data_IF_349935073448
#
_entry.id   IF_349935073448
#
_cell.length_a   1.000
_cell.length_b   1.000
_cell.length_c   1.000
_cell.angle_alpha   90.00
_cell.angle_beta   90.00
_cell.angle_gamma   90.00
#
_symmetry.space_group_name_H-M   'P 1'
#
loop_
_entity.id
_entity.type
_entity.pdbx_description
1 polymer ?
#
# COMPACT_ATOMS: atom_id res chain seq x y z
N UNK A 1 -18.30 -35.42 14.98
CA UNK A 1 -16.72 -34.35 15.61
C UNK A 1 -16.60 -33.20 14.91
N UNK A 2 -17.41 -31.67 15.19
CA UNK A 2 -17.13 -30.71 14.05
C UNK A 2 -15.26 -30.11 14.30
N UNK A 3 -14.67 -30.52 13.24
CA UNK A 3 -13.73 -29.65 12.96
C UNK A 3 -14.32 -28.07 12.16
N UNK A 4 -14.17 -27.50 13.14
CA UNK A 4 -14.13 -25.89 12.92
C UNK A 4 -12.56 -25.95 12.63
N UNK A 5 -12.58 -25.30 11.27
CA UNK A 5 -11.03 -24.52 11.03
C UNK A 5 -10.98 -23.41 11.50
N UNK A 6 -10.70 -22.84 12.41
CA UNK A 6 -10.87 -21.18 12.51
C UNK A 6 -9.45 -20.82 11.33
N UNK A 7 -10.17 -20.18 10.75
CA UNK A 7 -9.19 -19.18 9.55
C UNK A 7 -9.26 -17.84 10.69
N UNK A 8 -8.29 -18.09 10.89
CA UNK A 8 -7.49 -17.13 11.67
C UNK A 8 -7.45 -15.76 10.52
N UNK A 9 -7.89 -14.84 10.10
CA UNK A 9 -7.84 -13.62 9.13
C UNK A 9 -6.77 -13.31 9.40
N UNK A 10 -5.25 -13.55 9.09
CA UNK A 10 -4.15 -13.21 9.54
C UNK A 10 -4.58 -11.29 8.52
N UNK A 11 -4.73 -10.55 8.92
CA UNK A 11 -4.28 -9.16 8.36
C UNK A 11 -3.27 -9.20 7.83
N UNK A 12 -3.22 -9.57 6.22
CA UNK A 12 -1.84 -9.60 5.57
C UNK A 12 -1.78 -8.13 5.22
N UNK A 13 -0.70 -7.98 5.91
CA UNK A 13 -0.24 -6.26 6.41
C UNK A 13 0.49 -6.15 4.98
N UNK A 14 0.09 -5.02 3.76
CA UNK A 14 0.61 -5.30 2.68
C UNK A 14 2.37 -5.05 2.44
N UNK A 15 2.56 -5.93 1.85
CA UNK A 15 4.42 -6.21 1.87
C UNK A 15 4.71 -4.92 1.04
N UNK A 16 4.81 -3.77 1.27
CA UNK A 16 5.14 -2.19 0.47
C UNK A 16 6.76 -1.90 -0.20
N UNK A 17 7.28 -3.37 0.38
CA UNK A 17 8.49 -3.47 -0.09
C UNK A 17 8.52 -4.35 -1.70
N UNK A 18 7.83 -5.43 -1.89
CA UNK A 18 7.42 -6.61 -2.99
C UNK A 18 6.35 -6.28 -2.91
N UNK A 19 5.46 -5.42 -4.17
CA UNK A 19 4.13 -5.49 -4.34
C UNK A 19 3.70 -6.58 -5.12
N UNK A 20 2.63 -7.00 -4.80
CA UNK A 20 1.61 -8.23 -6.03
C UNK A 20 0.35 -7.32 -6.17
N UNK A 21 0.27 -6.58 -7.07
CA UNK A 21 -0.76 -5.92 -6.88
C UNK A 21 -2.26 -7.06 -7.45
N UNK A 22 -2.17 -7.97 -7.95
CA UNK A 22 -3.17 -9.57 -8.44
C UNK A 22 -3.48 -10.02 -7.30
N UNK A 23 -2.61 -10.37 -6.35
CA UNK A 23 -2.82 -10.99 -4.87
C UNK A 23 -3.83 -10.10 -4.26
N UNK A 24 -3.54 -8.63 -4.17
CA UNK A 24 -4.02 -7.59 -3.27
C UNK A 24 -5.38 -7.29 -3.36
N UNK A 25 -5.64 -7.74 -5.46
CA UNK A 25 -6.72 -7.20 -5.61
C UNK A 25 -7.80 -8.34 -5.33
N UNK A 26 -7.32 -10.09 -5.57
CA UNK A 26 -8.08 -11.05 -5.18
C UNK A 26 -8.07 -10.97 -4.31
N UNK A 27 -7.70 -10.31 -2.93
CA UNK A 27 -7.95 -10.48 -1.22
C UNK A 27 -9.20 -9.79 -0.97
N UNK A 28 -8.87 -8.36 -1.59
CA UNK A 28 -9.87 -7.48 -1.89
C UNK A 28 -11.24 -7.69 -2.63
N UNK A 29 -11.23 -8.90 -3.23
CA UNK A 29 -12.68 -9.19 -3.84
C UNK A 29 -13.34 -10.41 -2.60
N UNK A 30 -12.59 -11.50 -2.27
CA UNK A 30 -12.56 -12.24 -1.47
C UNK A 30 -13.09 -11.56 0.11
N UNK A 31 -12.83 -10.46 0.82
CA UNK A 31 -13.09 -9.67 1.93
C UNK A 31 -14.33 -8.85 1.62
N UNK A 32 -14.76 -8.46 0.36
CA UNK A 32 -15.87 -7.69 -0.39
C UNK A 32 -17.34 -8.70 -0.70
N UNK A 33 -16.65 -10.11 -1.10
CA UNK A 33 -17.60 -10.85 -1.09
C UNK A 33 -17.90 -10.36 -2.37
N UNK A 34 -17.50 -10.04 -3.41
CA UNK A 34 -17.99 -10.01 -4.78
C UNK A 34 -18.52 -10.85 -5.46
N UNK A 35 -19.31 -10.68 -6.23
CA UNK A 35 -19.55 -12.18 -6.91
C UNK A 35 -18.91 -11.87 -8.53
N UNK A 36 -18.34 -13.18 -8.98
CA UNK A 36 -17.78 -13.44 -10.16
C UNK A 36 -18.51 -12.70 -11.40
N UNK A 37 -19.73 -12.99 -11.69
CA UNK A 37 -20.37 -12.03 -12.65
C UNK A 37 -20.59 -10.65 -12.55
N UNK A 38 -21.22 -9.87 -11.46
CA UNK A 38 -20.66 -8.64 -11.43
C UNK A 38 -19.10 -8.43 -11.52
N UNK A 39 -18.44 -8.98 -11.28
CA UNK A 39 -16.68 -8.55 -11.56
C UNK A 39 -16.38 -8.66 -12.89
N UNK A 40 -16.95 -9.74 -13.88
CA UNK A 40 -16.70 -10.03 -15.46
C UNK A 40 -17.65 -8.76 -15.90
N UNK A 41 -18.46 -8.13 -15.96
CA UNK A 41 -19.20 -7.48 -15.95
C UNK A 41 -18.97 -6.11 -15.74
N UNK A 42 -18.23 -5.31 -14.81
CA UNK A 42 -17.85 -4.10 -14.79
C UNK A 42 -16.51 -4.15 -15.71
N UNK A 43 -15.86 -5.03 -15.83
CA UNK A 43 -14.45 -5.31 -16.26
C UNK A 43 -14.45 -5.28 -17.50
N UNK A 44 -15.78 -5.65 -18.18
CA UNK A 44 -15.92 -6.19 -19.74
C UNK A 44 -15.37 -7.29 -20.27
N UNK A 45 -14.43 -8.67 -19.24
CA UNK A 45 -13.79 -9.50 -19.89
C UNK A 45 -14.88 -10.60 -18.63
N UNK A 46 -13.63 -11.93 -19.48
CA UNK A 46 -14.07 -12.99 -18.88
C UNK A 46 -13.54 -13.71 -17.43
N UNK A 47 -14.07 -14.59 -16.89
CA UNK A 47 -13.23 -15.02 -15.79
C UNK A 47 -11.93 -15.44 -15.93
N UNK A 48 -11.46 -16.05 -16.89
CA UNK A 48 -10.05 -16.42 -17.09
C UNK A 48 -9.31 -15.37 -17.11
N UNK A 49 -9.55 -14.18 -17.64
CA UNK A 49 -8.64 -12.74 -17.74
C UNK A 49 -8.84 -12.16 -16.38
N UNK A 50 -9.74 -12.69 -15.65
CA UNK A 50 -9.66 -12.07 -14.39
C UNK A 50 -8.56 -12.50 -13.22
N UNK A 51 -8.83 -14.10 -14.24
CA UNK A 51 -8.27 -15.13 -12.99
C UNK A 51 -6.59 -14.87 -13.47
N UNK A 52 -6.27 -14.71 -14.83
CA UNK A 52 -4.95 -13.93 -15.43
C UNK A 52 -4.35 -12.53 -14.14
N UNK A 53 -5.37 -11.70 -13.93
CA UNK A 53 -4.80 -10.33 -13.70
C UNK A 53 -4.55 -10.33 -11.85
N UNK A 54 -5.24 -11.71 -11.67
CA UNK A 54 -4.77 -11.97 -10.16
C UNK A 54 -3.31 -12.78 -9.72
N UNK A 55 -3.00 -13.35 -11.06
CA UNK A 55 -1.48 -14.15 -11.12
C UNK A 55 -0.29 -12.72 -10.85
N UNK A 56 -0.83 -11.62 -11.89
CA UNK A 56 0.20 -10.22 -12.32
C UNK A 56 0.52 -10.13 -11.17
N UNK A 57 2.31 -9.68 -11.12
CA UNK A 57 2.35 -8.60 -9.91
C UNK A 57 2.45 -7.14 -10.53
N UNK A 58 2.13 -6.79 -11.53
CA UNK A 58 1.43 -5.89 -11.80
C UNK A 58 0.39 -5.43 -12.84
N UNK A 59 -0.75 -4.60 -13.15
CA UNK A 59 -1.32 -3.98 -13.74
C UNK A 59 -1.22 -2.73 -14.30
N UNK A 60 -1.73 -2.80 -15.68
CA UNK A 60 -1.97 -1.25 -16.43
C UNK A 60 -2.82 -0.46 -15.56
N UNK A 61 -2.26 0.74 -15.75
CA UNK A 61 -2.88 1.97 -14.74
C UNK A 61 -4.58 1.85 -14.74
N UNK A 62 -4.91 1.97 -15.70
CA UNK A 62 -6.28 2.19 -16.47
C UNK A 62 -6.90 0.80 -15.53
N UNK A 63 -6.11 -0.87 -15.67
CA UNK A 63 -7.32 -1.64 -15.38
C UNK A 63 -7.01 -1.61 -13.41
N UNK A 64 -5.93 -1.05 -13.01
CA UNK A 64 -5.85 -0.78 -11.49
C UNK A 64 -7.21 0.09 -11.57
N UNK A 65 -7.10 1.25 -11.99
CA UNK A 65 -8.34 2.29 -11.94
C UNK A 65 -9.68 1.73 -11.58
N UNK A 66 -10.02 0.93 -12.78
CA UNK A 66 -10.93 -0.13 -13.05
C UNK A 66 -11.46 -0.93 -11.55
N UNK A 67 -10.42 -2.06 -11.30
CA UNK A 67 -10.51 -2.48 -10.02
C UNK A 67 -10.50 -1.38 -8.66
N UNK A 68 -10.19 0.07 -8.89
CA UNK A 68 -10.36 1.22 -7.76
C UNK A 68 -11.34 1.45 -7.64
N UNK A 69 -12.04 1.71 -8.75
CA UNK A 69 -13.74 2.27 -8.70
C UNK A 69 -14.50 1.09 -8.68
N UNK A 70 -14.46 -0.61 -8.66
CA UNK A 70 -14.91 -1.62 -8.52
C UNK A 70 -15.41 -2.07 -6.77
N UNK A 71 -13.69 -1.59 -6.41
CA UNK A 71 -13.41 -2.40 -4.64
C UNK A 71 -13.76 -0.89 -3.86
N UNK A 72 -13.89 0.25 -4.97
CA UNK A 72 -14.16 1.54 -3.72
C UNK A 72 -12.89 1.39 -2.69
N UNK A 73 -11.29 0.95 -3.03
CA UNK A 73 -10.54 1.07 -2.21
C UNK A 73 -9.24 1.51 -3.72
N UNK A 74 -8.55 2.97 -2.74
CA UNK A 74 -7.49 3.39 -3.60
C UNK A 74 -6.05 2.63 -3.51
N UNK A 75 -5.92 1.46 -4.44
CA UNK A 75 -4.90 0.21 -5.24
C UNK A 75 -3.34 1.44 -5.32
N UNK A 76 -3.74 2.86 -5.77
CA UNK A 76 -2.87 3.45 -6.01
C UNK A 76 -1.39 4.11 -4.96
N UNK A 77 -2.73 4.21 -3.71
CA UNK A 77 -1.97 4.45 -2.27
C UNK A 77 -0.57 3.34 -2.12
N UNK A 78 -1.04 2.13 -2.48
CA UNK A 78 -0.14 1.29 -2.28
C UNK A 78 1.12 1.37 -2.87
N UNK A 79 1.21 2.40 -4.15
CA UNK A 79 2.23 2.45 -4.98
C UNK A 79 3.24 3.82 -4.58
N UNK A 80 2.49 4.77 -3.95
CA UNK A 80 2.42 5.87 -3.21
C UNK A 80 3.21 5.58 -2.12
N UNK A 81 3.08 4.63 -1.07
CA UNK A 81 3.40 4.01 -0.20
C UNK A 81 4.72 4.24 -0.02
N UNK A 82 5.55 3.13 -1.40
CA UNK A 82 5.67 2.33 -1.46
C UNK A 82 7.06 3.47 -1.70
N UNK A 83 6.85 4.17 -2.69
CA UNK A 83 7.30 5.86 -2.88
C UNK A 83 8.04 6.28 -1.70
N UNK A 84 7.30 6.24 -1.03
CA UNK A 84 7.41 6.64 0.46
C UNK A 84 8.61 6.24 1.56
N UNK A 85 8.60 5.13 1.09
CA UNK A 85 9.25 4.13 2.01
C UNK A 85 10.60 3.84 1.27
N UNK A 86 10.85 3.75 0.04
CA UNK A 86 12.12 2.82 -0.74
C UNK A 86 12.04 3.85 -1.88
N UNK A 87 11.94 5.01 -1.91
CA UNK A 87 12.58 5.60 -2.86
C UNK A 87 13.72 6.67 -2.51
N UNK A 88 15.15 6.58 -3.25
CA UNK A 88 16.00 7.36 -2.59
C UNK A 88 15.71 9.09 -2.34
N UNK A 89 16.24 9.98 -1.44
CA UNK A 89 16.28 10.91 -0.81
C UNK A 89 16.43 12.06 -1.73
N UNK A 90 15.52 12.46 -2.25
CA UNK A 90 15.20 13.72 -3.57
C UNK A 90 16.77 14.27 -2.87
N UNK A 91 18.31 14.18 -3.09
CA UNK A 91 18.92 15.09 -3.15
C UNK A 91 18.58 16.69 -3.65
N UNK A 92 17.16 17.28 -3.89
CA UNK A 92 16.65 18.35 -4.81
C UNK A 92 16.29 19.51 -3.26
N UNK A 93 17.48 20.10 -3.56
CA UNK A 93 17.51 21.42 -2.77
C UNK A 93 16.03 22.15 -3.61
N UNK A 94 15.15 21.74 -2.14
CA UNK A 94 13.49 22.93 -2.18
C UNK A 94 13.23 23.96 -3.00
N UNK A 95 14.65 24.69 -3.57
CA UNK A 95 14.47 25.59 -3.75
C UNK A 95 14.66 26.05 -5.68
N UNK A 96 15.05 24.98 -5.96
CA UNK A 96 15.19 25.04 -7.55
C UNK A 96 14.16 24.60 -8.49
N UNK A 97 13.62 23.35 -8.07
CA UNK A 97 12.26 22.78 -8.91
C UNK A 97 11.04 23.59 -9.26
N UNK A 98 10.64 24.48 -8.00
CA UNK A 98 9.33 25.19 -8.05
C UNK A 98 9.57 26.11 -9.19
N UNK A 99 10.07 26.57 -10.04
CA UNK A 99 9.99 27.14 -11.29
C UNK A 99 8.99 27.15 -12.43
N UNK A 100 9.08 25.98 -12.89
CA UNK A 100 8.23 26.25 -14.46
C UNK A 100 7.42 24.47 -14.66
N UNK A 101 7.26 23.72 -13.85
CA UNK A 101 6.47 22.65 -13.69
C UNK A 101 5.06 22.62 -13.73
N UNK A 102 4.75 22.20 -15.16
CA UNK A 102 2.82 21.90 -15.38
C UNK A 102 2.18 20.47 -14.42
N UNK A 103 3.32 20.27 -13.74
CA UNK A 103 2.43 18.95 -12.74
C UNK A 103 1.90 19.32 -11.65
N UNK A 104 1.02 18.92 -11.15
CA UNK A 104 0.38 19.33 -9.83
C UNK A 104 1.59 18.99 -8.69
N UNK A 105 1.65 20.11 -8.01
CA UNK A 105 2.21 19.69 -6.60
C UNK A 105 1.00 18.76 -5.63
N UNK A 106 2.04 18.11 -4.96
CA UNK A 106 1.24 16.74 -4.17
C UNK A 106 2.13 17.25 -3.16
N UNK A 107 1.34 17.15 -1.70
CA UNK A 107 2.02 16.89 -0.49
C UNK A 107 2.86 15.72 -0.16
N UNK A 108 4.32 15.87 0.00
CA UNK A 108 5.28 14.80 0.33
C UNK A 108 4.81 14.38 1.28
N UNK A 109 5.19 13.28 1.91
CA UNK A 109 4.79 12.47 3.03
C UNK A 109 3.24 12.48 3.89
N UNK A 110 2.54 12.00 2.98
CA UNK A 110 0.99 11.32 3.50
C UNK A 110 1.82 10.07 4.04
N UNK A 111 2.07 9.60 5.44
CA UNK A 111 1.68 8.42 5.63
C UNK A 111 0.20 7.69 6.41
N UNK A 112 0.24 6.84 5.70
CA UNK A 112 -1.18 5.92 5.83
C UNK A 112 -0.76 5.01 7.36
N UNK A 113 -1.84 4.90 8.37
CA UNK A 113 -1.74 3.94 9.25
C UNK A 113 -1.21 2.82 9.34
N UNK A 114 -0.94 2.22 7.71
CA UNK A 114 -0.69 1.15 7.50
C UNK A 114 0.66 0.84 7.35
N UNK A 115 1.27 2.01 6.88
CA UNK A 115 2.61 2.68 7.09
C UNK A 115 3.21 2.89 8.52
N UNK A 116 2.46 3.65 9.17
CA UNK A 116 2.90 3.35 10.64
C UNK A 116 2.56 2.67 11.09
N UNK A 117 1.87 1.44 11.22
CA UNK A 117 1.79 0.59 12.26
C UNK A 117 3.39 -0.65 11.80
N UNK A 118 3.38 -0.57 10.64
CA UNK A 118 4.13 -1.36 9.92
C UNK A 118 5.77 -0.94 10.38
N UNK A 119 6.00 0.50 10.20
CA UNK A 119 7.60 1.14 10.97
C UNK A 119 7.14 1.04 12.54
N UNK A 120 6.40 1.19 13.08
CA UNK A 120 6.53 0.75 15.12
C UNK A 120 6.51 -0.65 14.86
N UNK A 121 6.32 -2.05 14.30
CA UNK A 121 6.29 -3.01 14.26
C UNK A 121 7.61 -3.47 13.71
N UNK A 122 8.27 -2.89 13.16
CA UNK A 122 9.87 -2.66 12.77
C UNK A 122 11.04 -2.29 14.17
N UNK A 123 10.45 -1.59 14.54
CA UNK A 123 11.01 -1.40 16.25
C UNK A 123 10.55 -1.87 17.19
N UNK A 124 9.66 -2.13 17.26
CA UNK A 124 8.97 -3.10 18.11
C UNK A 124 9.19 -4.48 18.19
N UNK A 125 10.05 -5.37 17.39
CA UNK A 125 9.96 -6.23 17.01
C UNK A 125 11.39 -6.45 17.11
N UNK A 126 12.02 -5.61 17.45
CA UNK A 126 13.70 -5.04 17.36
C UNK A 126 14.38 -5.30 15.70
N UNK A 127 13.50 -5.24 14.72
CA UNK A 127 14.63 -5.38 13.34
C UNK A 127 15.58 -4.28 13.10
N UNK A 128 14.94 -2.69 13.58
CA UNK A 128 15.37 -1.91 13.36
C UNK A 128 15.09 -0.76 14.60
N UNK A 129 16.87 -0.16 14.54
CA UNK A 129 16.58 0.68 15.55
C UNK A 129 16.00 2.11 15.31
N UNK A 130 15.44 2.79 16.18
CA UNK A 130 14.65 4.57 15.84
C UNK A 130 15.18 5.47 15.12
N UNK A 131 17.29 4.79 14.73
CA UNK A 131 17.97 5.62 14.07
C UNK A 131 18.23 5.01 12.78
N UNK A 132 18.23 4.04 12.20
CA UNK A 132 17.68 3.22 11.02
C UNK A 132 16.46 3.13 10.76
N UNK A 133 15.73 3.17 11.19
CA UNK A 133 14.05 3.63 10.85
C UNK A 133 14.11 5.05 9.95
N UNK A 134 14.92 6.09 11.12
CA UNK A 134 14.93 7.59 10.33
C UNK A 134 15.87 7.64 9.14
N UNK A 135 16.97 6.96 8.89
CA UNK A 135 18.08 6.94 7.93
C UNK A 135 17.17 6.30 6.61
N UNK A 136 16.64 5.16 7.08
CA UNK A 136 15.90 4.07 5.55
C UNK A 136 15.03 4.85 5.07
N UNK A 137 14.13 5.50 6.15
CA UNK A 137 13.07 5.79 5.55
C UNK A 137 12.64 6.92 5.14
N UNK A 138 13.91 7.79 5.63
CA UNK A 138 13.81 9.21 5.49
C UNK A 138 12.76 9.87 6.18
N UNK A 139 12.44 9.52 7.72
CA UNK A 139 10.88 10.05 8.37
C UNK A 139 11.73 10.87 9.44
N UNK A 140 10.89 12.22 9.48
CA UNK A 140 11.43 13.22 10.48
C UNK A 140 11.58 12.40 11.60
N UNK A 141 12.64 12.56 12.65
CA UNK A 141 12.69 12.17 14.21
C UNK A 141 11.51 12.71 14.46
N UNK A 142 11.06 13.81 14.44
CA UNK A 142 9.78 14.36 15.40
C UNK A 142 8.58 13.98 14.78
N UNK A 143 8.28 13.45 13.99
CA UNK A 143 7.13 12.57 13.10
C UNK A 143 7.44 11.33 14.18
N UNK A 144 8.46 10.73 13.77
CA UNK A 144 8.85 9.22 14.38
C UNK A 144 8.32 9.15 16.21
N UNK A 145 8.69 10.13 16.47
CA UNK A 145 8.46 10.23 18.17
C UNK A 145 7.07 10.60 18.22
N UNK A 146 6.63 11.39 17.60
CA UNK A 146 4.87 11.98 18.17
C UNK A 146 4.44 10.36 17.50
N UNK A 147 4.50 9.87 16.38
CA UNK A 147 3.93 7.96 16.19
C UNK A 147 3.91 7.11 17.22
N UNK A 148 5.35 7.37 17.59
CA UNK A 148 5.39 6.58 19.48
C UNK A 148 4.79 6.81 20.60
N UNK A 149 4.81 8.22 20.73
CA UNK A 149 4.51 8.31 22.00
C UNK A 149 2.43 8.29 21.91
N UNK A 150 1.86 8.24 20.26
CA UNK A 150 0.10 8.42 20.38
C UNK A 150 -0.17 6.91 20.06
N UNK A 151 0.75 5.92 19.55
CA UNK A 151 0.47 4.82 19.34
C UNK A 151 1.00 3.80 20.08
N UNK A 152 2.00 4.02 21.06
CA UNK A 152 2.46 3.09 21.87
C UNK A 152 2.69 3.51 23.41
N UNK A 153 2.22 4.55 23.72
CA UNK A 153 2.36 5.51 24.95
C UNK A 153 1.28 5.78 25.45
#
# INVERSE_FOLDING_TARGET
MNHYVLFQHRKLSPNFKKIHIGNIIKQSVLENKLDDFRICNFMQCTQDVINEMYEKESLDADVLLRWSKLLKYDFFRIYSQHLILYSPPSKASSEQQQKSSFLPLFRKNIYTKEVIDFILNQIDSQQMSKLEVIEQYNIPKTTLYKWIRKYRG
#
